data_IF_668978192488
#
_entry.id   IF_668978192488
#
_cell.length_a   1.000
_cell.length_b   1.000
_cell.length_c   1.000
_cell.angle_alpha   90.00
_cell.angle_beta   90.00
_cell.angle_gamma   90.00
#
_symmetry.space_group_name_H-M   'P 1'
#
loop_
_entity.id
_entity.type
_entity.pdbx_description
1 polymer ?
#
# COMPACT_ATOMS: atom_id res chain seq x y z
N UNK A 1 -29.15 -26.04 -3.60
CA UNK A 1 -28.10 -26.39 -2.52
C UNK A 1 -28.78 -27.71 -2.20
N UNK A 2 -27.14 -28.33 -2.01
CA UNK A 2 -27.49 -29.55 -1.20
C UNK A 2 -26.17 -29.70 -0.70
N UNK A 3 -25.89 -29.85 1.36
CA UNK A 3 -24.56 -30.11 1.15
C UNK A 3 -24.23 -31.24 1.56
N UNK A 4 -23.38 -31.88 0.62
CA UNK A 4 -22.96 -32.99 0.91
C UNK A 4 -21.72 -32.61 1.18
N UNK A 5 -21.32 -32.99 2.45
CA UNK A 5 -19.75 -33.10 3.14
C UNK A 5 -19.16 -34.47 2.67
N UNK A 6 -17.86 -34.85 1.93
CA UNK A 6 -17.32 -35.42 1.67
C UNK A 6 -16.01 -36.13 2.57
N UNK A 7 -16.49 -36.70 3.44
CA UNK A 7 -15.21 -37.55 4.24
C UNK A 7 -14.29 -38.62 3.27
N UNK A 8 -13.18 -38.06 3.30
CA UNK A 8 -12.24 -38.97 2.45
C UNK A 8 -11.83 -39.82 3.56
N UNK A 9 -11.54 -40.81 3.92
CA UNK A 9 -11.33 -42.50 5.08
C UNK A 9 -12.06 -42.88 5.43
N UNK A 10 -11.41 -44.57 5.51
CA UNK A 10 -12.05 -45.29 5.97
C UNK A 10 -13.11 -45.59 7.28
N UNK A 11 -14.54 -45.71 7.12
CA UNK A 11 -14.89 -45.59 8.36
C UNK A 11 -14.95 -46.35 9.15
N UNK A 12 -13.88 -47.91 8.83
CA UNK A 12 -13.77 -48.76 9.70
C UNK A 12 -12.65 -48.42 10.62
N UNK A 13 -11.92 -47.93 10.12
CA UNK A 13 -10.59 -47.82 10.62
C UNK A 13 -10.23 -46.21 11.36
N UNK A 14 -11.01 -45.53 11.61
CA UNK A 14 -11.13 -44.34 12.40
C UNK A 14 -10.21 -43.68 12.23
N UNK A 15 -9.66 -43.74 10.97
CA UNK A 15 -8.81 -42.64 10.74
C UNK A 15 -9.64 -41.38 9.83
N UNK A 16 -9.72 -40.28 10.58
CA UNK A 16 -10.69 -39.15 10.11
C UNK A 16 -9.42 -38.26 10.16
N UNK A 17 -9.15 -38.02 8.89
CA UNK A 17 -8.03 -36.18 8.79
C UNK A 17 -9.14 -35.27 8.24
N UNK A 18 -8.98 -34.38 9.30
CA UNK A 18 -10.06 -33.03 8.86
C UNK A 18 -9.12 -32.00 8.25
N UNK A 19 -9.49 -32.07 6.83
CA UNK A 19 -8.84 -31.22 5.43
C UNK A 19 -8.98 -29.31 5.69
N UNK A 20 -8.19 -28.81 6.02
CA UNK A 20 -8.00 -27.72 6.07
C UNK A 20 -7.80 -26.63 4.81
N UNK A 21 -7.65 -27.40 3.81
CA UNK A 21 -7.31 -26.90 2.23
C UNK A 21 -8.56 -25.49 2.62
N UNK A 22 -8.01 -24.54 2.00
CA UNK A 22 -8.94 -23.44 1.86
C UNK A 22 -10.13 -23.73 0.28
N UNK A 23 -10.88 -23.59 0.89
CA UNK A 23 -12.08 -24.36 -0.45
C UNK A 23 -12.25 -22.55 -1.03
N UNK A 24 -11.73 -22.19 -1.98
CA UNK A 24 -11.94 -21.21 -3.28
C UNK A 24 -13.06 -21.59 -3.95
N UNK A 25 -14.04 -20.71 -3.14
CA UNK A 25 -15.40 -21.01 -3.76
C UNK A 25 -15.52 -19.47 -4.84
N UNK A 26 -15.42 -19.80 -5.88
CA UNK A 26 -15.63 -18.94 -7.28
C UNK A 26 -17.01 -18.34 -7.16
N UNK A 27 -17.71 -17.25 -6.90
CA UNK A 27 -18.98 -17.76 -6.82
C UNK A 27 -19.23 -17.07 -8.60
N UNK A 28 -20.40 -18.04 -9.20
CA UNK A 28 -20.73 -17.54 -10.29
C UNK A 28 -21.58 -15.75 -10.15
N UNK A 29 -21.24 -14.80 -11.10
CA UNK A 29 -21.69 -13.93 -10.33
C UNK A 29 -23.02 -13.52 -10.87
N UNK A 30 -23.91 -12.95 -9.31
CA UNK A 30 -24.62 -11.44 -9.63
C UNK A 30 -24.60 -10.95 -8.14
N UNK A 31 -23.46 -10.11 -8.01
CA UNK A 31 -23.50 -9.30 -7.00
C UNK A 31 -22.13 -9.24 -6.57
N UNK A 32 -21.29 -8.05 -7.99
CA UNK A 32 -20.29 -7.24 -8.27
C UNK A 32 -19.76 -6.36 -7.40
N UNK A 33 -20.42 -6.48 -5.61
CA UNK A 33 -20.11 -4.86 -4.76
C UNK A 33 -18.98 -4.90 -4.25
N UNK A 34 -18.42 -5.77 -3.71
CA UNK A 34 -17.40 -6.47 -2.91
C UNK A 34 -16.25 -6.78 -3.67
N UNK A 35 -15.24 -5.81 -3.77
CA UNK A 35 -13.89 -6.23 -4.53
C UNK A 35 -12.76 -6.17 -4.05
N UNK A 36 -12.56 -5.30 -2.93
CA UNK A 36 -11.12 -4.45 -1.84
C UNK A 36 -11.22 -5.44 -0.83
N UNK A 37 -12.71 -5.94 0.01
CA UNK A 37 -12.44 -6.89 1.27
C UNK A 37 -11.80 -8.15 0.81
N UNK A 38 -11.91 -8.98 -0.36
CA UNK A 38 -11.44 -10.62 -0.51
C UNK A 38 -10.25 -10.62 -0.68
N UNK A 39 -9.28 -9.24 -1.18
CA UNK A 39 -8.18 -9.69 -1.67
C UNK A 39 -7.20 -9.23 -0.60
N UNK A 40 -7.72 -8.50 0.55
CA UNK A 40 -6.89 -8.54 1.65
C UNK A 40 -6.72 -8.75 2.15
N UNK A 41 -4.84 -9.23 3.13
CA UNK A 41 -5.00 -10.32 4.15
C UNK A 41 -5.61 -10.48 5.26
N UNK A 42 -6.20 -11.35 5.83
CA UNK A 42 -7.16 -11.48 7.15
C UNK A 42 -6.33 -12.21 8.65
N UNK A 43 -6.45 -12.06 9.52
CA UNK A 43 -5.57 -12.37 10.30
C UNK A 43 -6.41 -12.38 11.84
N UNK A 44 -6.41 -13.05 12.78
CA UNK A 44 -7.73 -13.12 14.01
C UNK A 44 -6.05 -13.04 14.98
N UNK A 45 -6.38 -12.31 15.88
CA UNK A 45 -5.18 -11.46 16.82
C UNK A 45 -5.69 -11.02 17.88
N UNK A 46 -5.17 -11.60 19.22
CA UNK A 46 -5.61 -11.28 20.74
C UNK A 46 -7.10 -11.36 20.90
N UNK A 47 -6.84 -11.43 22.93
CA UNK A 47 -8.30 -11.66 23.22
C UNK A 47 -8.63 -10.84 23.64
N UNK A 48 -7.95 -9.19 23.82
CA UNK A 48 -8.37 -8.00 24.42
C UNK A 48 -8.54 -6.44 23.70
N UNK A 49 -8.60 -6.10 23.48
CA UNK A 49 -9.02 -4.93 22.07
C UNK A 49 -7.87 -3.69 23.04
N UNK A 50 -6.61 -3.94 22.31
CA UNK A 50 -5.54 -3.14 22.69
C UNK A 50 -5.15 -2.64 20.84
N UNK A 51 -4.80 -1.64 21.77
CA UNK A 51 -3.75 -0.32 20.68
C UNK A 51 -3.08 -1.93 19.79
N UNK A 52 -2.82 -1.72 18.76
CA UNK A 52 -1.67 -2.61 17.45
C UNK A 52 -0.85 -1.35 17.50
N UNK A 53 0.40 -2.16 17.77
CA UNK A 53 1.88 -1.24 17.37
C UNK A 53 2.14 -2.59 16.93
N UNK A 54 3.21 -2.16 15.72
CA UNK A 54 4.57 -2.79 14.47
C UNK A 54 5.78 -1.47 14.58
N UNK A 55 6.56 -2.21 14.31
CA UNK A 55 7.98 -2.02 14.17
C UNK A 55 8.19 -1.86 12.61
N UNK A 56 7.93 -0.64 12.02
CA UNK A 56 8.63 0.00 11.26
C UNK A 56 10.18 -0.33 10.64
N UNK A 57 10.37 -0.54 9.83
CA UNK A 57 11.77 -0.69 9.78
C UNK A 57 12.10 0.08 7.81
N UNK A 58 12.58 1.44 8.17
CA UNK A 58 12.57 2.47 6.83
C UNK A 58 13.82 2.05 6.72
N UNK A 59 13.99 2.10 5.29
CA UNK A 59 15.39 1.89 4.33
C UNK A 59 16.29 3.21 4.92
N UNK A 60 17.44 3.16 4.98
CA UNK A 60 18.34 4.29 5.15
C UNK A 60 18.41 4.98 4.00
N UNK A 61 17.72 6.74 4.24
CA UNK A 61 17.79 6.94 2.67
C UNK A 61 19.66 6.98 2.16
N UNK A 62 19.85 7.08 0.84
CA UNK A 62 21.63 7.13 0.17
C UNK A 62 21.03 8.34 -0.32
N UNK A 63 20.26 9.29 -0.21
CA UNK A 63 20.32 10.45 -1.02
C UNK A 63 20.10 11.47 0.08
N UNK A 64 20.79 12.59 -0.26
CA UNK A 64 21.17 13.56 0.70
C UNK A 64 20.67 15.04 -0.28
N UNK A 65 19.47 15.60 0.32
CA UNK A 65 18.70 16.84 -0.78
C UNK A 65 20.13 18.41 0.54
N UNK A 66 20.17 19.34 -0.61
CA UNK A 66 21.11 20.67 -0.33
C UNK A 66 20.12 21.67 -0.48
N UNK A 67 19.83 22.84 -0.01
CA UNK A 67 19.59 24.14 -0.42
C UNK A 67 21.20 24.96 0.26
N UNK A 68 21.97 25.32 -1.52
CA UNK A 68 23.29 26.30 -0.87
C UNK A 68 22.90 27.79 -0.16
N UNK A 69 23.43 27.87 0.23
CA UNK A 69 24.03 29.80 0.52
C UNK A 69 24.55 30.37 -0.68
N UNK A 70 24.18 31.51 -0.27
CA UNK A 70 24.74 32.60 -1.37
C UNK A 70 26.74 32.33 -0.94
N UNK A 71 27.67 31.66 -1.42
CA UNK A 71 28.92 32.16 -1.64
C UNK A 71 29.82 31.12 -1.34
N UNK A 72 29.75 29.68 -1.26
CA UNK A 72 30.18 28.64 -1.12
C UNK A 72 29.43 27.40 -0.63
N UNK A 73 30.11 26.18 -1.82
CA UNK A 73 29.05 25.15 -2.04
C UNK A 73 29.35 24.48 -3.69
N UNK A 74 28.58 23.47 -3.50
CA UNK A 74 28.25 22.81 -4.91
C UNK A 74 27.82 23.48 -6.05
N UNK A 75 27.42 24.47 -6.41
CA UNK A 75 26.84 25.74 -7.36
C UNK A 75 28.43 25.97 -7.77
N UNK A 76 29.61 25.56 -7.32
CA UNK A 76 30.94 25.98 -7.37
C UNK A 76 31.65 24.89 -8.48
N UNK A 77 32.06 25.29 -9.58
CA UNK A 77 33.17 24.25 -9.97
C UNK A 77 34.27 23.88 -9.23
N UNK A 78 34.74 24.63 -8.39
CA UNK A 78 36.18 24.66 -7.48
C UNK A 78 35.96 24.42 -6.31
N UNK A 79 34.74 24.38 -5.54
CA UNK A 79 34.67 24.64 -4.17
C UNK A 79 34.93 23.20 -3.41
N UNK A 80 35.18 22.94 -2.68
CA UNK A 80 35.47 21.69 -1.74
C UNK A 80 34.96 21.73 -0.45
N UNK A 81 34.19 22.06 -0.25
CA UNK A 81 33.22 22.44 1.29
C UNK A 81 31.86 22.79 1.21
N UNK A 82 31.12 21.66 1.18
CA UNK A 82 30.07 21.72 0.87
C UNK A 82 28.75 21.55 1.88
N UNK A 83 28.05 22.82 2.38
CA UNK A 83 27.32 22.70 3.58
C UNK A 83 25.74 22.11 3.13
N UNK A 84 25.27 21.33 4.00
CA UNK A 84 24.14 20.72 4.54
C UNK A 84 23.65 20.57 5.79
N UNK A 85 22.38 20.27 5.77
CA UNK A 85 22.03 20.74 7.03
C UNK A 85 22.12 19.03 8.27
N UNK A 86 22.70 19.60 9.16
CA UNK A 86 23.26 18.30 10.00
C UNK A 86 22.54 17.11 10.12
N UNK A 87 21.11 17.49 9.96
CA UNK A 87 20.29 16.03 10.43
C UNK A 87 20.49 15.36 9.40
N UNK A 88 20.20 15.97 7.98
CA UNK A 88 20.27 15.13 6.36
C UNK A 88 21.69 14.36 6.52
N UNK A 89 22.41 14.95 6.84
CA UNK A 89 23.71 14.39 6.26
C UNK A 89 23.98 13.10 7.69
N UNK A 90 23.44 13.50 8.70
CA UNK A 90 23.03 12.06 10.16
C UNK A 90 22.16 10.99 9.48
N UNK A 91 21.33 11.77 8.86
CA UNK A 91 20.12 10.88 8.49
C UNK A 91 20.58 9.85 7.23
N UNK A 92 21.19 10.20 5.99
CA UNK A 92 21.93 9.92 5.01
C UNK A 92 23.09 8.96 5.23
N UNK A 93 23.84 8.50 6.15
CA UNK A 93 24.83 8.44 7.03
C UNK A 93 25.82 8.34 6.54
N UNK A 94 26.25 10.01 5.84
CA UNK A 94 27.58 10.58 5.02
C UNK A 94 28.15 10.51 5.95
N UNK A 95 29.68 10.23 5.45
CA UNK A 95 30.94 9.64 6.23
C UNK A 95 31.96 10.45 5.12
N UNK A 96 33.35 10.32 5.74
CA UNK A 96 34.53 10.35 4.88
C UNK A 96 34.69 8.67 4.46
N UNK A 97 34.76 9.09 2.87
CA UNK A 97 34.93 7.67 1.86
C UNK A 97 33.33 7.93 1.32
N UNK A 98 32.31 8.57 1.63
CA UNK A 98 31.03 8.23 0.91
C UNK A 98 31.94 8.96 -0.36
N UNK A 99 30.53 8.36 -1.85
CA UNK A 99 31.08 9.04 -3.02
C UNK A 99 28.97 9.76 -3.39
N UNK A 100 29.63 10.68 -3.58
CA UNK A 100 28.20 11.91 -4.37
C UNK A 100 28.22 11.57 -5.76
N UNK A 101 26.84 11.36 -6.08
CA UNK A 101 26.60 12.01 -7.56
C UNK A 101 25.13 12.80 -7.59
N UNK A 102 25.18 13.86 -8.37
CA UNK A 102 24.02 14.39 -8.75
C UNK A 102 22.88 13.52 -9.13
N UNK A 103 22.09 13.42 -7.93
CA UNK A 103 20.65 12.56 -8.65
C UNK A 103 19.65 13.52 -8.79
N UNK A 104 19.61 14.87 -9.17
CA UNK A 104 18.76 15.67 -9.35
C UNK A 104 18.75 15.86 -10.88
N UNK A 105 20.24 16.11 -11.51
CA UNK A 105 20.37 16.19 -12.91
C UNK A 105 20.88 15.25 -12.97
N UNK A 106 21.10 13.74 -13.39
CA UNK A 106 21.38 12.36 -14.35
C UNK A 106 22.45 13.02 -15.21
N UNK A 107 22.29 13.77 -15.91
CA UNK A 107 23.27 14.20 -17.39
C UNK A 107 24.44 14.47 -16.68
N UNK A 108 24.51 14.81 -15.51
CA UNK A 108 26.24 15.75 -14.95
C UNK A 108 26.60 13.82 -14.34
N UNK A 109 27.99 13.85 -14.57
CA UNK A 109 28.43 12.82 -14.71
C UNK A 109 29.52 12.60 -13.43
N UNK A 110 30.19 13.82 -12.47
CA UNK A 110 30.93 14.35 -11.64
C UNK A 110 30.29 12.89 -10.72
N UNK A 111 30.91 12.56 -9.99
CA UNK A 111 31.21 12.20 -8.57
C UNK A 111 32.47 12.58 -7.53
N UNK A 112 32.02 12.96 -6.46
CA UNK A 112 32.47 13.91 -5.48
C UNK A 112 32.74 12.82 -4.32
N UNK A 113 33.78 12.53 -3.61
CA UNK A 113 34.62 11.87 -2.81
C UNK A 113 34.28 12.60 -1.81
N UNK A 114 33.60 12.31 -0.11
CA UNK A 114 33.77 13.21 0.86
C UNK A 114 34.84 12.52 1.80
N UNK A 115 35.81 13.22 1.97
CA UNK A 115 36.93 12.91 3.01
C UNK A 115 36.88 13.69 4.29
N UNK A 116 36.20 14.34 4.74
CA UNK A 116 35.54 14.73 6.07
C UNK A 116 34.13 15.63 6.16
N UNK A 117 33.54 14.97 7.25
CA UNK A 117 32.77 15.73 7.76
C UNK A 117 32.85 16.07 9.30
N UNK A 118 31.88 17.48 9.41
CA UNK A 118 32.29 18.10 10.48
C UNK A 118 30.83 18.72 10.70
N UNK A 119 29.63 17.76 11.54
CA UNK A 119 28.37 18.68 11.27
C UNK A 119 27.56 18.44 10.31
N UNK A 120 27.34 19.75 9.71
CA UNK A 120 26.83 19.64 8.13
C UNK A 120 27.40 20.02 7.43
N UNK A 121 29.01 19.94 7.95
CA UNK A 121 29.63 20.55 6.18
C UNK A 121 30.89 19.70 6.28
N UNK A 122 30.61 18.97 5.09
CA UNK A 122 31.71 18.16 3.90
C UNK A 122 32.47 18.63 3.16
N UNK A 123 33.91 18.02 3.78
CA UNK A 123 34.89 18.00 2.54
C UNK A 123 35.01 17.60 1.63
N UNK A 124 35.09 17.79 0.40
CA UNK A 124 34.88 16.94 -1.41
C UNK A 124 35.89 17.16 -1.58
N UNK A 125 36.17 16.06 -2.47
CA UNK A 125 37.49 15.61 -3.77
C UNK A 125 36.26 15.87 -5.25
N UNK A 126 36.37 17.13 -5.50
CA UNK A 126 35.81 17.26 -7.06
C UNK A 126 36.01 16.39 -8.03
N UNK A 127 35.36 15.55 -8.98
CA UNK A 127 35.37 14.83 -9.65
C UNK A 127 36.24 13.75 -9.80
N UNK A 128 35.89 12.67 -8.25
CA UNK A 128 36.96 11.53 -7.47
C UNK A 128 36.94 10.71 -9.52
N UNK A 129 37.78 10.30 -9.35
CA UNK A 129 38.01 9.32 -10.70
C UNK A 129 38.05 10.12 -12.10
N UNK A 130 38.21 10.84 -11.92
CA UNK A 130 38.33 11.80 -13.38
C UNK A 130 37.45 11.82 -14.73
N UNK A 131 36.08 11.49 -14.39
CA UNK A 131 34.97 10.83 -15.11
C UNK A 131 34.73 12.36 -16.00
N UNK A 132 34.64 13.74 -15.60
CA UNK A 132 34.22 14.97 -16.02
C UNK A 132 35.60 15.50 -16.88
N UNK A 133 36.66 15.40 -15.84
CA UNK A 133 38.36 15.63 -16.20
C UNK A 133 39.04 15.27 -17.69
N UNK A 134 38.92 14.27 -17.24
CA UNK A 134 39.28 12.96 -17.84
C UNK A 134 41.02 12.54 -17.27
N UNK A 135 41.35 12.94 -16.25
CA UNK A 135 41.86 12.77 -15.07
C UNK A 135 42.06 12.40 -13.75
N UNK A 136 42.21 11.56 -13.39
CA UNK A 136 42.28 10.50 -12.66
C UNK A 136 41.57 11.63 -10.98
N UNK A 137 40.73 12.55 -10.83
CA UNK A 137 40.29 13.21 -9.35
C UNK A 137 41.26 14.61 -9.13
N UNK A 138 40.23 15.43 -9.12
CA UNK A 138 40.48 16.72 -9.02
C UNK A 138 40.36 17.82 -7.95
N UNK A 139 40.16 19.11 -8.06
CA UNK A 139 39.85 20.06 -7.32
C UNK A 139 38.59 20.79 -8.12
N UNK A 140 38.11 19.94 -9.40
CA UNK A 140 37.58 20.99 -10.17
C UNK A 140 36.08 19.86 -11.03
N UNK A 141 35.14 20.63 -10.78
CA UNK A 141 33.74 19.48 -10.89
C UNK A 141 33.20 20.35 -11.97
N UNK A 142 31.76 19.65 -11.90
CA UNK A 142 30.59 20.60 -12.55
C UNK A 142 29.83 21.44 -11.54
N UNK A 143 29.46 23.06 -11.99
CA UNK A 143 28.39 23.38 -11.43
C UNK A 143 27.30 22.77 -10.74
N UNK A 144 26.71 22.69 -9.63
CA UNK A 144 25.36 22.04 -9.27
C UNK A 144 24.35 22.93 -9.33
N UNK A 145 22.88 22.54 -9.14
CA UNK A 145 21.95 23.62 -9.13
C UNK A 145 22.06 24.24 -7.37
N UNK A 146 21.37 25.03 -7.22
CA UNK A 146 21.27 25.72 -5.53
C UNK A 146 20.47 24.76 -4.99
N UNK A 147 19.82 24.31 -5.40
CA UNK A 147 18.54 22.89 -4.87
C UNK A 147 18.76 21.85 -5.62
N UNK A 148 19.67 21.15 -5.04
CA UNK A 148 19.76 19.69 -5.64
C UNK A 148 19.90 18.26 -4.48
N UNK A 149 19.91 17.79 -4.79
CA UNK A 149 19.84 15.89 -3.98
C UNK A 149 20.89 15.30 -4.43
N UNK A 150 21.89 14.90 -3.51
CA UNK A 150 22.77 13.69 -4.30
C UNK A 150 22.52 12.54 -3.84
N UNK A 151 23.33 11.64 -4.15
CA UNK A 151 22.95 10.37 -4.11
C UNK A 151 24.42 9.79 -3.62
N UNK A 152 24.52 8.98 -2.69
CA UNK A 152 25.64 8.06 -2.15
C UNK A 152 25.41 6.83 -2.74
N UNK A 153 26.75 6.95 -3.49
CA UNK A 153 26.97 5.47 -4.69
C UNK A 153 27.41 4.15 -4.07
N UNK A 154 28.09 4.96 -2.74
CA UNK A 154 29.18 3.59 -2.10
C UNK A 154 29.81 4.41 -1.07
N UNK A 155 30.61 3.54 -0.56
CA UNK A 155 31.96 4.10 0.86
C UNK A 155 33.43 3.48 0.21
N UNK A 156 33.94 4.15 -0.01
CA UNK A 156 35.29 3.88 0.32
C UNK A 156 35.93 3.76 1.23
N UNK A 157 36.50 2.39 1.36
CA UNK A 157 37.56 2.23 2.82
C UNK A 157 38.88 2.06 2.45
N UNK A 158 39.88 2.80 3.25
CA UNK A 158 41.47 2.00 2.81
C UNK A 158 41.46 0.73 3.23
N UNK A 159 42.10 0.06 2.04
CA UNK A 159 42.59 -1.59 2.45
C UNK A 159 43.44 -1.47 3.87
N UNK A 160 42.54 -2.55 4.78
CA UNK A 160 43.42 -3.35 5.68
C UNK A 160 42.36 -2.39 7.14
N UNK A 161 41.62 -1.53 6.34
CA UNK A 161 40.58 -0.66 7.66
C UNK A 161 39.83 -1.84 8.29
N UNK A 162 39.71 -1.52 9.59
CA UNK A 162 39.01 -2.21 10.54
C UNK A 162 37.70 -1.11 10.95
N UNK A 163 36.75 -1.37 10.99
CA UNK A 163 35.51 -0.76 11.82
C UNK A 163 35.91 -0.49 13.06
N UNK A 164 35.36 0.86 13.10
CA UNK A 164 35.59 1.88 14.35
C UNK A 164 34.05 2.01 14.84
N UNK A 165 34.21 2.40 16.31
CA UNK A 165 32.92 2.72 17.12
C UNK A 165 32.37 4.18 16.49
N UNK A 166 33.48 4.49 15.89
CA UNK A 166 33.37 6.04 15.65
C UNK A 166 32.35 6.42 14.16
N UNK A 167 32.49 5.09 13.45
CA UNK A 167 31.88 4.73 11.74
C UNK A 167 30.57 5.55 12.07
N UNK A 168 30.21 6.26 11.32
CA UNK A 168 28.71 6.41 11.27
C UNK A 168 28.25 5.84 10.40
N UNK A 169 27.94 4.82 10.72
CA UNK A 169 26.99 3.78 10.13
C UNK A 169 25.49 4.04 9.88
N UNK A 170 25.11 4.50 8.52
CA UNK A 170 23.69 4.38 8.11
C UNK A 170 22.80 3.18 9.36
N UNK A 171 21.99 4.23 10.30
CA UNK A 171 21.32 2.71 11.00
C UNK A 171 19.94 3.02 10.42
N UNK A 172 19.04 1.71 10.61
CA UNK A 172 17.86 1.38 10.37
C UNK A 172 17.26 2.39 11.01
N UNK A 173 16.25 3.19 11.07
CA UNK A 173 15.38 3.76 11.41
C UNK A 173 14.33 2.73 12.18
N UNK A 174 14.13 2.71 13.55
CA UNK A 174 13.02 1.65 13.85
C UNK A 174 11.91 2.52 14.96
N UNK A 175 10.93 2.82 13.89
CA UNK A 175 9.85 3.37 14.93
C UNK A 175 8.91 2.63 14.71
N UNK A 176 8.23 3.02 16.08
CA UNK A 176 7.13 2.15 16.69
C UNK A 176 5.45 3.00 15.82
N UNK A 177 5.08 2.36 14.46
CA UNK A 177 3.43 2.62 14.46
C UNK A 177 2.74 1.83 15.57
N UNK A 178 1.37 2.54 15.35
CA UNK A 178 0.48 2.24 15.67
C UNK A 178 -0.87 2.12 15.55
N UNK A 179 -1.89 1.64 15.09
CA UNK A 179 -3.49 2.25 14.78
C UNK A 179 -4.28 1.43 16.14
N UNK A 180 -5.53 2.30 16.13
CA UNK A 180 -6.73 1.54 16.80
C UNK A 180 -7.80 0.72 16.45
N UNK A 181 -8.62 0.49 17.09
CA UNK A 181 -9.24 -1.34 16.83
C UNK A 181 -10.68 -0.17 16.57
N UNK A 182 -11.36 -0.60 15.38
CA UNK A 182 -12.83 -0.03 14.60
C UNK A 182 -13.73 -0.67 15.27
N UNK A 183 -15.01 -0.41 16.06
CA UNK A 183 -15.65 -1.20 16.36
C UNK A 183 -16.72 -1.48 15.24
N UNK A 184 -17.79 -2.16 14.92
CA UNK A 184 -18.87 -2.52 13.69
C UNK A 184 -19.64 -3.16 14.58
N UNK A 185 -20.89 -2.47 14.56
CA UNK A 185 -22.29 -3.48 14.61
C UNK A 185 -23.45 -2.93 14.15
N UNK A 186 -24.09 -3.97 13.75
CA UNK A 186 -25.25 -3.80 12.85
C UNK A 186 -26.51 -4.96 13.83
N UNK A 187 -27.61 -4.59 14.01
CA UNK A 187 -28.18 -5.20 14.35
C UNK A 187 -30.08 -5.58 13.42
N UNK A 188 -30.74 -6.91 13.76
CA UNK A 188 -32.08 -7.39 13.52
C UNK A 188 -32.64 -8.14 14.62
N UNK A 189 -33.82 -7.58 14.50
CA UNK A 189 -35.40 -8.24 14.82
C UNK A 189 -36.45 -9.16 13.83
N UNK A 190 -36.68 -10.25 14.54
CA UNK A 190 -37.38 -10.97 13.70
C UNK A 190 -38.37 -11.51 14.67
N UNK A 191 -39.88 -11.05 14.41
CA UNK A 191 -41.11 -11.52 15.31
C UNK A 191 -40.98 -13.45 15.07
N UNK A 192 -41.04 -14.02 16.39
CA UNK A 192 -41.21 -15.47 16.28
C UNK A 192 -42.50 -16.48 15.72
N UNK A 193 -43.57 -15.49 14.97
CA UNK A 193 -44.86 -16.12 14.21
C UNK A 193 -44.00 -15.89 13.19
N UNK A 194 -43.70 -17.06 12.74
CA UNK A 194 -43.14 -17.16 10.91
C UNK A 194 -44.15 -17.47 10.04
N UNK A 195 -44.39 -15.62 9.81
CA UNK A 195 -45.12 -15.76 8.28
C UNK A 195 -44.16 -16.35 7.57
N UNK A 196 -44.47 -17.55 6.94
CA UNK A 196 -44.23 -17.95 5.71
C UNK A 196 -44.28 -17.40 4.25
N UNK A 197 -43.51 -16.85 4.13
CA UNK A 197 -43.50 -15.85 2.81
C UNK A 197 -42.68 -16.88 2.00
N UNK A 198 -43.87 -17.53 1.18
CA UNK A 198 -43.12 -18.45 0.11
C UNK A 198 -42.58 -17.21 -0.84
N UNK A 199 -40.95 -17.35 -1.18
CA UNK A 199 -40.33 -16.97 -2.13
C UNK A 199 -38.57 -16.87 -1.70
N UNK A 200 -38.65 -17.01 -2.97
CA UNK A 200 -37.38 -17.10 -3.87
C UNK A 200 -36.07 -16.72 -2.62
N UNK A 201 -35.26 -18.01 -2.12
CA UNK A 201 -34.18 -17.76 -2.11
C UNK A 201 -33.47 -19.48 -1.44
N UNK A 202 -32.31 -19.27 -1.31
CA UNK A 202 -31.53 -20.40 -1.08
C UNK A 202 -31.69 -20.96 0.79
N UNK A 203 -32.36 -20.14 1.83
CA UNK A 203 -32.31 -20.12 3.28
C UNK A 203 -34.01 -20.37 3.06
N UNK A 204 -33.76 -21.45 4.12
CA UNK A 204 -35.06 -22.46 4.36
C UNK A 204 -36.17 -21.57 5.64
N UNK A 205 -35.14 -20.77 6.01
CA UNK A 205 -36.04 -19.85 7.65
C UNK A 205 -35.68 -18.46 7.23
N UNK A 206 -37.19 -17.64 7.71
CA UNK A 206 -37.00 -15.95 8.06
C UNK A 206 -35.64 -15.91 8.82
N UNK A 207 -35.19 -16.47 9.89
CA UNK A 207 -33.90 -15.94 10.57
C UNK A 207 -32.48 -15.78 9.68
N UNK A 208 -32.53 -16.81 8.69
CA UNK A 208 -31.20 -17.06 7.82
C UNK A 208 -31.58 -15.95 6.48
N UNK A 209 -32.66 -15.79 6.43
CA UNK A 209 -32.34 -15.04 5.34
C UNK A 209 -31.90 -13.47 5.85
N UNK A 210 -32.84 -12.93 6.92
CA UNK A 210 -32.32 -11.38 7.81
C UNK A 210 -30.86 -11.42 8.24
N UNK A 211 -30.59 -12.40 8.56
CA UNK A 211 -29.32 -12.63 9.03
C UNK A 211 -28.34 -12.53 7.83
N UNK A 212 -28.37 -13.51 6.84
CA UNK A 212 -27.62 -13.26 5.43
C UNK A 212 -27.78 -11.44 4.97
N UNK A 213 -29.12 -11.20 4.88
CA UNK A 213 -28.81 -9.61 4.14
C UNK A 213 -27.97 -8.85 5.16
N UNK A 214 -27.91 -9.12 6.20
CA UNK A 214 -27.15 -7.96 7.49
C UNK A 214 -25.36 -8.85 7.53
N UNK A 215 -25.10 -9.87 7.35
CA UNK A 215 -24.07 -9.76 7.20
C UNK A 215 -23.64 -8.96 5.26
N UNK A 216 -24.00 -9.27 4.49
CA UNK A 216 -23.39 -8.80 3.21
C UNK A 216 -24.10 -6.85 3.94
N UNK A 217 -24.69 -6.50 4.19
CA UNK A 217 -24.82 -4.91 4.66
C UNK A 217 -23.48 -4.87 5.41
N UNK A 218 -22.91 -5.74 6.42
CA UNK A 218 -21.67 -5.77 7.52
C UNK A 218 -20.40 -5.46 6.17
N UNK A 219 -20.35 -6.40 5.25
CA UNK A 219 -19.13 -6.64 4.68
C UNK A 219 -19.12 -5.42 3.68
N UNK A 220 -20.39 -4.96 3.05
CA UNK A 220 -20.15 -3.58 2.80
C UNK A 220 -19.80 -2.20 3.42
N UNK A 221 -20.22 -2.47 4.77
CA UNK A 221 -19.45 -1.19 5.51
C UNK A 221 -18.08 -1.60 6.22
N UNK A 222 -17.81 -2.80 5.99
CA UNK A 222 -16.08 -3.35 6.16
C UNK A 222 -15.69 -2.80 4.86
N UNK A 223 -15.60 -2.77 3.57
CA UNK A 223 -15.14 -1.93 2.80
C UNK A 223 -15.15 -0.51 2.84
N UNK A 224 -16.17 0.22 2.95
CA UNK A 224 -16.13 1.56 3.03
C UNK A 224 -15.10 1.82 4.29
N UNK A 225 -15.06 1.51 5.39
CA UNK A 225 -14.16 1.48 6.19
C UNK A 225 -12.71 1.52 5.98
N UNK A 226 -12.46 0.36 5.38
CA UNK A 226 -11.02 0.42 5.22
C UNK A 226 -10.75 1.15 4.05
N UNK A 227 -11.64 1.58 3.44
CA UNK A 227 -11.26 3.23 2.43
C UNK A 227 -11.52 4.40 3.06
N UNK A 228 -12.44 4.72 3.83
CA UNK A 228 -12.55 6.31 4.02
C UNK A 228 -12.10 6.25 5.24
N UNK A 229 -12.42 5.46 6.48
CA UNK A 229 -12.10 6.08 7.94
C UNK A 229 -11.11 6.90 8.12
N UNK A 230 -10.93 7.75 8.78
CA UNK A 230 -10.01 8.51 9.52
C UNK A 230 -9.48 7.80 10.58
N UNK A 231 -8.30 8.10 10.95
CA UNK A 231 -7.43 7.52 11.87
C UNK A 231 -7.87 9.05 13.25
N UNK A 232 -8.29 7.90 14.32
CA UNK A 232 -8.98 8.98 15.63
C UNK A 232 -8.81 8.01 16.76
N UNK A 233 -7.73 8.22 17.66
CA UNK A 233 -7.55 7.82 19.17
C UNK A 233 -9.00 7.71 19.59
N UNK A 234 -9.08 6.74 20.44
CA UNK A 234 -10.13 6.15 21.09
C UNK A 234 -9.92 6.94 22.36
N UNK A 235 -11.30 7.54 22.64
CA UNK A 235 -10.94 8.34 24.27
C UNK A 235 -12.32 7.56 25.47
N UNK A 236 -12.61 8.79 26.14
CA UNK A 236 -13.96 8.29 27.43
C UNK A 236 -14.85 8.55 26.93
N UNK A 237 -15.56 9.68 25.37
CA UNK A 237 -15.88 10.37 25.07
C UNK A 237 -15.88 10.37 23.23
N UNK A 238 -14.73 9.67 22.82
CA UNK A 238 -14.63 9.51 21.52
C UNK A 238 -14.44 8.33 21.02
N UNK A 239 -15.74 7.86 20.17
CA UNK A 239 -15.41 6.51 19.55
C UNK A 239 -13.71 6.75 19.10
N UNK A 240 -13.26 5.44 18.79
CA UNK A 240 -11.75 5.47 17.88
C UNK A 240 -11.65 4.93 16.52
N UNK A 241 -10.82 5.10 16.00
CA UNK A 241 -10.79 4.33 14.85
C UNK A 241 -9.70 3.83 13.47
N UNK A 242 -9.66 3.16 13.42
CA UNK A 242 -8.32 2.62 12.47
C UNK A 242 -7.78 3.46 11.55
N UNK A 243 -8.22 4.60 10.82
CA UNK A 243 -8.12 5.16 9.35
C UNK A 243 -7.93 3.73 8.18
N UNK A 244 -8.16 4.16 7.33
CA UNK A 244 -8.47 3.81 5.76
C UNK A 244 -7.42 3.59 4.83
N UNK A 245 -7.26 3.42 4.05
CA UNK A 245 -6.17 3.29 2.56
C UNK A 245 -6.66 4.63 2.16
N UNK A 246 -7.32 5.56 2.23
CA UNK A 246 -7.33 6.71 1.81
C UNK A 246 -6.57 7.88 2.09
N UNK A 247 -6.88 7.96 3.82
CA UNK A 247 -6.25 8.46 5.34
C UNK A 247 -4.77 8.11 4.63
N UNK A 248 -4.53 6.65 5.22
CA UNK A 248 -2.85 6.49 4.75
C UNK A 248 -2.45 7.22 3.50
N UNK A 249 -3.05 7.17 2.42
CA UNK A 249 -2.15 7.74 1.07
C UNK A 249 -2.80 9.34 0.80
N UNK A 250 -3.19 10.01 1.41
CA UNK A 250 -3.61 11.02 1.62
C UNK A 250 -2.41 12.25 2.77
N UNK A 251 -1.88 11.75 3.64
CA UNK A 251 -1.42 12.25 4.61
C UNK A 251 -0.13 13.12 4.27
N UNK A 252 0.14 14.27 4.52
CA UNK A 252 0.82 15.36 4.07
C UNK A 252 2.68 14.91 3.82
N UNK A 253 3.18 13.78 4.69
CA UNK A 253 4.16 13.12 4.44
C UNK A 253 4.45 12.13 3.29
N UNK A 254 3.28 12.07 2.58
CA UNK A 254 2.74 11.37 1.55
C UNK A 254 3.20 12.03 0.11
N UNK A 255 2.95 13.04 0.06
CA UNK A 255 2.57 14.16 -0.66
C UNK A 255 4.27 14.49 -0.86
N UNK A 256 5.39 14.65 0.35
CA UNK A 256 6.41 15.03 0.24
C UNK A 256 7.40 13.52 -0.71
N UNK A 257 6.89 12.86 -0.14
CA UNK A 257 7.19 11.52 -0.81
C UNK A 257 7.19 11.08 -2.39
N UNK A 258 6.24 11.94 -3.21
CA UNK A 258 5.76 11.55 -4.48
C UNK A 258 4.64 10.41 -4.52
N UNK A 259 4.41 9.75 -3.03
CA UNK A 259 3.44 8.62 -3.64
C UNK A 259 1.69 9.22 -3.44
N UNK A 260 1.83 10.76 -3.06
CA UNK A 260 0.41 11.14 -3.49
C UNK A 260 0.14 12.29 -4.47
N UNK A 261 -0.50 11.83 -5.91
CA UNK A 261 -0.12 13.11 -7.07
C UNK A 261 -1.64 13.38 -6.84
N UNK A 262 -1.35 15.24 -7.53
CA UNK A 262 -2.78 16.15 -7.30
C UNK A 262 -2.94 16.65 -8.63
N UNK A 263 -2.25 16.36 -9.46
CA UNK A 263 -1.86 17.26 -10.87
C UNK A 263 -2.69 16.39 -11.51
N UNK A 264 -3.76 17.11 -11.92
CA UNK A 264 -4.95 16.40 -13.04
C UNK A 264 -4.67 16.28 -14.57
N UNK A 265 -4.59 15.16 -14.85
CA UNK A 265 -4.32 14.69 -16.39
C UNK A 265 -5.15 13.30 -17.32
N UNK A 266 -4.80 13.25 -18.07
CA UNK A 266 -5.75 11.78 -18.82
C UNK A 266 -5.09 10.53 -18.48
N UNK A 267 -6.10 9.92 -18.52
CA UNK A 267 -5.18 8.26 -17.86
C UNK A 267 -4.96 7.84 -19.44
N UNK A 268 -3.67 7.24 -19.07
CA UNK A 268 -2.90 6.42 -20.69
C UNK A 268 -1.98 5.45 -19.50
N UNK A 269 -1.06 5.03 -20.67
CA UNK A 269 0.18 4.50 -19.89
C UNK A 269 1.38 5.10 -19.12
N UNK A 270 1.18 5.65 -19.37
CA UNK A 270 2.72 6.59 -18.73
C UNK A 270 2.24 7.16 -17.38
N UNK A 271 0.91 7.65 -17.38
CA UNK A 271 0.09 7.88 -15.96
C UNK A 271 0.39 6.60 -15.00
N UNK A 272 -0.22 5.17 -15.68
CA UNK A 272 0.16 4.11 -14.68
C UNK A 272 1.71 3.78 -14.61
N UNK A 273 2.23 4.03 -15.75
CA UNK A 273 3.72 3.43 -15.31
C UNK A 273 4.48 4.38 -14.22
N UNK A 274 3.99 5.15 -14.38
CA UNK A 274 4.51 6.93 -13.20
C UNK A 274 4.53 6.28 -11.95
N UNK A 275 3.75 5.38 -11.46
CA UNK A 275 3.03 4.59 -10.53
C UNK A 275 4.05 3.48 -10.44
N UNK A 276 4.53 2.42 -11.02
CA UNK A 276 5.22 1.53 -11.29
C UNK A 276 6.73 2.30 -10.98
N UNK A 277 6.96 3.12 -11.57
CA UNK A 277 7.71 3.72 -12.19
C UNK A 277 8.46 4.04 -9.95
N UNK A 278 7.69 4.41 -8.98
CA UNK A 278 7.52 5.14 -8.06
C UNK A 278 8.15 3.64 -6.99
N UNK A 279 7.21 2.53 -6.80
CA UNK A 279 7.67 0.95 -6.48
C UNK A 279 9.00 1.09 -6.73
N UNK A 280 9.39 0.26 -8.13
CA UNK A 280 10.46 0.77 -8.02
C UNK A 280 11.42 1.49 -8.04
N UNK A 281 11.94 2.45 -8.18
CA UNK A 281 12.51 3.05 -7.13
C UNK A 281 12.68 3.76 -5.79
N UNK A 282 11.79 2.81 -4.83
CA UNK A 282 11.43 2.54 -3.93
C UNK A 282 12.04 1.17 -3.02
N UNK A 283 12.02 0.37 -4.21
CA UNK A 283 12.71 -1.06 -3.95
C UNK A 283 11.91 -1.72 -3.43
N UNK A 284 10.86 -1.94 -3.38
CA UNK A 284 9.46 -2.49 -2.93
C UNK A 284 8.79 -3.24 -3.92
N UNK A 285 9.16 -3.22 -4.82
CA UNK A 285 8.47 -4.09 -6.22
C UNK A 285 9.48 -5.23 -6.29
N UNK A 286 9.09 -6.46 -5.06
CA UNK A 286 9.76 -7.55 -5.23
C UNK A 286 8.68 -8.98 -5.91
N UNK A 287 8.16 -8.99 -6.79
CA UNK A 287 7.32 -9.47 -7.51
C UNK A 287 6.02 -9.04 -8.29
N UNK A 288 5.17 -9.71 -9.49
CA UNK A 288 4.41 -9.46 -9.82
C UNK A 288 2.73 -9.48 -8.84
N UNK A 289 2.70 -10.35 -7.85
CA UNK A 289 1.64 -10.83 -7.41
C UNK A 289 1.47 -10.19 -5.93
N UNK A 290 2.16 -9.15 -6.25
CA UNK A 290 1.84 -8.14 -4.87
C UNK A 290 1.51 -6.88 -4.90
N UNK A 291 1.80 -6.52 -5.98
CA UNK A 291 0.70 -5.32 -6.85
C UNK A 291 -0.33 -5.31 -7.13
N UNK A 292 -1.62 -4.86 -6.53
CA UNK A 292 -2.92 -4.37 -7.34
C UNK A 292 -3.20 -2.59 -7.16
N UNK A 293 -3.56 -2.70 -8.33
CA UNK A 293 -4.42 -1.25 -8.90
C UNK A 293 -5.67 -1.30 -8.65
N UNK A 294 -6.11 -0.69 -8.13
CA UNK A 294 -7.33 -0.24 -7.54
C UNK A 294 -8.02 0.96 -8.22
N UNK A 295 -8.93 1.07 -8.58
CA UNK A 295 -9.41 1.95 -9.48
C UNK A 295 -11.05 1.81 -9.78
N UNK A 296 -11.83 2.92 -10.33
CA UNK A 296 -12.97 3.24 -10.49
C UNK A 296 -13.93 2.02 -11.34
N UNK A 297 -14.53 1.82 -11.65
CA UNK A 297 -14.86 0.96 -12.86
C UNK A 297 -14.98 1.43 -14.17
N UNK A 298 -15.01 3.13 -14.22
CA UNK A 298 -14.75 3.98 -14.91
C UNK A 298 -13.15 3.86 -15.91
N UNK A 299 -12.16 3.68 -14.73
CA UNK A 299 -11.10 3.50 -15.05
C UNK A 299 -10.30 1.96 -15.35
N UNK A 300 -11.09 1.13 -15.04
CA UNK A 300 -11.57 -0.51 -16.00
C UNK A 300 -11.73 -0.01 -17.52
N UNK A 301 -12.93 0.60 -17.72
CA UNK A 301 -12.98 0.91 -18.91
C UNK A 301 -12.17 1.41 -19.96
N UNK A 302 -11.70 2.35 -19.24
CA UNK A 302 -10.73 3.27 -19.80
C UNK A 302 -8.85 2.56 -20.28
N UNK A 303 -9.03 1.34 -18.91
CA UNK A 303 -7.87 0.53 -19.42
C UNK A 303 -8.22 -0.09 -20.56
N UNK A 304 -9.09 -0.88 -20.76
CA UNK A 304 -9.99 -1.46 -21.81
C UNK A 304 -9.81 -1.25 -23.42
N UNK A 305 -9.68 0.49 -23.49
CA UNK A 305 -9.85 1.08 -24.98
C UNK A 305 -8.79 1.20 -24.91
N UNK A 306 -7.62 2.01 -23.66
CA UNK A 306 -6.29 1.39 -24.13
C UNK A 306 -5.85 0.15 -24.78
N UNK A 307 -6.01 -1.15 -24.12
CA UNK A 307 -5.26 -2.04 -24.96
C UNK A 307 -5.83 -2.58 -26.17
N UNK A 308 -7.26 -2.56 -26.50
CA UNK A 308 -7.96 -2.26 -27.54
C UNK A 308 -7.28 -1.25 -28.70
N UNK A 309 -6.78 -0.08 -28.06
CA UNK A 309 -6.20 0.20 -29.71
C UNK A 309 -4.51 0.07 -30.05
N UNK A 310 -4.13 -1.06 -29.01
CA UNK A 310 -2.75 -1.75 -29.16
C UNK A 310 -2.74 -2.80 -30.03
N UNK A 311 -4.17 -3.42 -29.91
CA UNK A 311 -4.20 -4.93 -30.41
C UNK A 311 -4.79 -4.08 -32.07
N UNK A 312 -2.97 -4.42 -32.91
CA UNK A 312 -3.93 -4.40 -34.31
C UNK A 312 -4.45 -5.35 -34.98
N UNK A 313 -5.33 -5.06 -35.54
CA UNK A 313 -6.89 -6.04 -36.04
C UNK A 313 -6.22 -7.41 -36.93
N UNK A 314 -4.85 -7.60 -36.97
CA UNK A 314 -4.74 -8.54 -37.85
C UNK A 314 -5.63 -9.83 -37.36
N UNK A 315 -6.04 -10.16 -36.56
CA UNK A 315 -7.32 -11.53 -35.99
C UNK A 315 -8.14 -11.20 -35.31
N UNK A 316 -8.51 -10.20 -35.25
CA UNK A 316 -9.79 -9.95 -34.67
C UNK A 316 -11.01 -10.03 -36.34
N UNK A 317 -11.80 -11.55 -36.07
CA UNK A 317 -12.60 -11.85 -36.80
C UNK A 317 -13.86 -10.78 -35.49
N UNK A 318 -15.08 -10.78 -36.28
CA UNK A 318 -16.08 -10.12 -35.79
C UNK A 318 -16.71 -10.27 -34.56
N UNK A 319 -16.70 -11.46 -34.36
CA UNK A 319 -16.76 -12.38 -32.59
C UNK A 319 -16.86 -11.81 -31.62
N UNK A 320 -15.64 -11.22 -30.94
CA UNK A 320 -15.31 -10.58 -30.06
C UNK A 320 -15.40 -9.07 -29.88
N UNK A 321 -16.67 -8.68 -29.16
CA UNK A 321 -16.71 -7.45 -28.51
C UNK A 321 -16.86 -7.56 -27.65
N UNK A 322 -16.57 -6.15 -26.81
CA UNK A 322 -16.74 -6.00 -25.12
C UNK A 322 -15.48 -6.84 -23.93
N UNK A 323 -14.05 -6.18 -24.67
CA UNK A 323 -13.26 -7.05 -24.02
C UNK A 323 -13.13 -6.48 -22.50
N UNK A 324 -12.84 -7.14 -21.53
CA UNK A 324 -12.57 -6.57 -20.08
C UNK A 324 -11.09 -6.85 -19.69
N UNK A 325 -10.06 -5.68 -19.77
CA UNK A 325 -9.45 -5.51 -19.25
C UNK A 325 -9.02 -5.68 -17.63
N UNK A 326 -8.29 -6.65 -17.38
CA UNK A 326 -8.07 -7.32 -15.82
C UNK A 326 -7.09 -7.07 -15.78
N UNK A 327 -5.94 -6.81 -16.02
CA UNK A 327 -4.39 -6.53 -16.02
C UNK A 327 -3.74 -5.39 -16.97
N UNK A 328 -2.99 -4.58 -16.37
CA UNK A 328 -2.14 -4.21 -17.17
C UNK A 328 -0.23 -4.46 -16.75
N UNK A 329 0.11 -4.56 -18.22
CA UNK A 329 1.82 -4.66 -17.98
C UNK A 329 2.35 -3.55 -17.81
N UNK A 330 3.31 -3.45 -16.94
CA UNK A 330 4.16 -2.34 -16.77
C UNK A 330 5.09 -2.47 -17.66
N UNK A 331 5.67 -1.27 -18.53
CA UNK A 331 6.39 -1.06 -19.36
C UNK A 331 8.02 -0.81 -19.30
N UNK A 332 8.33 -0.39 -17.83
CA UNK A 332 9.45 -0.31 -16.84
C UNK A 332 9.81 -1.95 -16.25
N UNK A 333 9.18 -2.83 -15.70
CA UNK A 333 9.23 -4.10 -15.02
C UNK A 333 9.10 -5.15 -15.99
N UNK A 334 7.97 -5.24 -16.99
CA UNK A 334 7.40 -6.14 -17.54
C UNK A 334 6.18 -6.90 -16.45
N UNK A 335 5.96 -6.53 -15.62
CA UNK A 335 5.13 -7.37 -14.32
C UNK A 335 3.61 -7.00 -14.88
N UNK A 336 2.79 -7.92 -14.96
CA UNK A 336 1.30 -7.84 -14.42
C UNK A 336 0.29 -7.56 -13.79
N UNK A 337 0.01 -6.22 -13.27
CA UNK A 337 -0.28 -5.91 -12.43
C UNK A 337 -1.99 -5.81 -12.14
N UNK A 338 -2.61 -6.41 -11.60
CA UNK A 338 -4.01 -6.51 -11.14
C UNK A 338 -4.88 -5.58 -11.66
N UNK A 339 -5.94 -5.54 -11.84
CA UNK A 339 -6.85 -4.11 -12.13
C UNK A 339 -8.09 -4.74 -10.95
N UNK A 340 -8.24 -4.13 -10.23
CA UNK A 340 -9.23 -4.28 -9.06
C UNK A 340 -10.53 -3.20 -9.03
N UNK A 341 -11.52 -3.60 -9.68
CA UNK A 341 -12.94 -2.61 -9.31
C UNK A 341 -13.12 -1.68 -7.89
N UNK A 342 -12.91 -0.78 -7.58
CA UNK A 342 -13.62 -0.64 -6.29
C UNK A 342 -14.68 0.70 -6.58
N UNK A 343 -15.81 0.59 -5.73
CA UNK A 343 -16.97 1.09 -5.53
C UNK A 343 -16.63 3.04 -4.80
N UNK A 344 -15.45 2.62 -4.15
CA UNK A 344 -15.78 3.78 -3.08
C UNK A 344 -14.30 4.38 -2.78
N UNK A 345 -13.44 4.21 -3.94
CA UNK A 345 -12.61 5.13 -4.84
C UNK A 345 -12.77 6.00 -5.05
N UNK A 346 -12.95 7.30 -5.47
CA UNK A 346 -13.15 8.38 -5.65
C UNK A 346 -13.14 8.39 -7.68
N UNK A 347 -14.10 9.02 -7.95
CA UNK A 347 -14.29 8.46 -9.73
C UNK A 347 -13.46 8.71 -10.51
N UNK A 348 -12.13 9.68 -10.06
CA UNK A 348 -11.26 10.19 -10.82
C UNK A 348 -10.06 9.68 -10.62
N UNK A 349 -9.52 8.90 -9.48
CA UNK A 349 -8.44 8.04 -8.78
C UNK A 349 -7.88 6.84 -9.16
N UNK A 350 -6.83 6.46 -8.99
CA UNK A 350 -6.45 5.22 -9.02
C UNK A 350 -5.31 4.87 -7.68
N UNK A 351 -5.62 3.76 -7.41
CA UNK A 351 -4.26 3.48 -6.09
C UNK A 351 -3.61 2.15 -6.48
N UNK A 352 -2.08 1.93 -6.55
CA UNK A 352 -1.22 1.55 -6.47
C UNK A 352 -0.90 0.96 -5.48
N UNK A 353 -1.18 -0.79 -4.75
CA UNK A 353 -0.25 -0.49 -3.15
C UNK A 353 -0.27 -2.09 -3.60
N UNK A 354 0.68 -2.62 -2.52
CA UNK A 354 1.33 -3.53 -2.09
C UNK A 354 0.94 -4.33 -1.01
N UNK A 355 0.06 -5.78 -1.31
CA UNK A 355 -0.61 -6.30 -0.59
C UNK A 355 0.00 -7.28 0.64
N UNK A 356 1.77 -7.00 0.71
CA UNK A 356 2.35 -7.35 1.37
C UNK A 356 2.42 -6.51 2.91
N UNK A 357 2.10 -5.24 2.07
CA UNK A 357 2.37 -4.10 3.25
C UNK A 357 0.68 -3.65 3.82
N UNK A 358 -0.31 -4.15 3.83
CA UNK A 358 -1.51 -4.05 4.10
C UNK A 358 -2.11 -5.18 4.98
N UNK A 359 -2.69 -5.38 5.83
CA UNK A 359 -3.25 -6.82 6.42
C UNK A 359 -4.39 -6.17 7.53
N UNK A 360 -5.15 -7.17 7.33
CA UNK A 360 -6.68 -6.70 8.48
C UNK A 360 -6.65 -7.64 9.43
N UNK A 361 -6.74 -7.29 10.75
CA UNK A 361 -6.21 -7.65 11.97
C UNK A 361 -7.85 -8.01 12.85
N UNK A 362 -8.21 -8.92 13.23
CA UNK A 362 -9.62 -8.86 13.57
C UNK A 362 -9.36 -9.26 15.43
N UNK A 363 -10.07 -8.84 16.22
CA UNK A 363 -10.19 -9.18 17.36
C UNK A 363 -10.02 -11.36 17.60
N UNK A 364 -9.69 -12.01 17.97
CA UNK A 364 -10.19 -13.17 18.16
C UNK A 364 -11.42 -13.36 18.84
N UNK A 365 -12.01 -14.14 17.86
CA UNK A 365 -13.91 -14.44 18.83
C UNK A 365 -14.96 -13.44 18.18
N UNK A 366 -14.13 -12.07 17.54
CA UNK A 366 -15.04 -11.58 17.61
C UNK A 366 -14.51 -11.14 15.68
N UNK A 367 -14.14 -11.62 14.42
CA UNK A 367 -13.98 -11.47 13.49
C UNK A 367 -15.88 -11.18 12.57
N UNK A 368 -16.35 -11.88 13.34
CA UNK A 368 -17.85 -11.64 13.15
C UNK A 368 -18.66 -12.42 13.93
N UNK A 369 -19.09 -11.94 15.17
CA UNK A 369 -19.67 -12.38 15.98
C UNK A 369 -21.31 -12.28 16.34
N UNK A 370 -21.92 -13.02 16.30
CA UNK A 370 -23.76 -12.70 16.39
C UNK A 370 -24.47 -13.23 18.12
N UNK A 371 -24.75 -12.44 18.34
CA UNK A 371 -24.92 -12.42 19.76
C UNK A 371 -26.75 -12.59 19.39
N UNK A 372 -27.34 -13.73 20.60
CA UNK A 372 -29.14 -13.62 19.84
C UNK A 372 -29.59 -13.84 21.28
N UNK A 373 -30.66 -13.16 21.37
CA UNK A 373 -31.53 -12.95 22.28
C UNK A 373 -32.62 -13.53 21.90
N UNK A 374 -33.78 -14.36 22.84
CA UNK A 374 -35.09 -14.22 22.47
C UNK A 374 -35.72 -13.44 23.74
N UNK A 375 -36.84 -12.67 23.41
CA UNK A 375 -37.29 -11.35 24.28
C UNK A 375 -38.40 -11.89 24.16
N UNK A 376 -39.57 -11.73 25.30
CA UNK A 376 -41.17 -11.93 25.54
C UNK A 376 -41.26 -13.61 25.49
N UNK A 377 -42.36 -13.29 26.21
CA UNK A 377 -43.53 -14.53 26.25
C UNK A 377 -44.84 -14.41 25.28
N UNK A 378 -45.39 -15.33 23.77
CA UNK A 378 -46.66 -15.10 23.58
C UNK A 378 -46.19 -14.71 22.33
N UNK A 379 -47.74 -13.92 21.27
CA UNK A 379 -47.32 -12.95 20.00
C UNK A 379 -46.67 -11.65 19.96
N UNK A 380 -46.02 -11.72 21.32
CA UNK A 380 -45.16 -10.30 21.27
C UNK A 380 -43.26 -10.44 20.91
N UNK A 381 -43.51 -11.93 21.06
CA UNK A 381 -42.10 -12.79 20.87
C UNK A 381 -41.44 -12.17 19.89
N UNK A 382 -40.43 -11.26 20.18
CA UNK A 382 -39.05 -11.79 18.74
C UNK A 382 -37.93 -12.40 19.56
N UNK A 383 -36.84 -12.78 18.14
CA UNK A 383 -36.02 -13.20 18.37
C UNK A 383 -34.98 -11.84 17.87
N UNK A 384 -33.95 -11.32 18.54
CA UNK A 384 -33.07 -10.15 18.12
C UNK A 384 -32.04 -10.91 18.22
N UNK A 385 -31.25 -10.26 17.16
CA UNK A 385 -29.93 -10.91 16.80
C UNK A 385 -28.59 -9.38 16.45
N UNK A 386 -27.47 -9.10 17.62
CA UNK A 386 -26.33 -8.18 17.14
C UNK A 386 -25.88 -8.84 16.38
N UNK A 387 -24.97 -8.32 15.20
CA UNK A 387 -23.85 -8.83 14.63
C UNK A 387 -22.88 -7.55 15.14
N UNK A 388 -21.42 -8.07 15.15
CA UNK A 388 -20.19 -7.42 15.77
C UNK A 388 -18.84 -7.86 15.45
N UNK A 389 -18.53 -6.66 14.97
CA UNK A 389 -16.90 -7.30 14.69
C UNK A 389 -15.76 -5.97 15.01
N UNK A 390 -14.47 -6.52 15.86
CA UNK A 390 -13.95 -5.70 16.32
C UNK A 390 -12.85 -5.70 14.92
N UNK A 391 -12.67 -4.53 14.20
CA UNK A 391 -11.20 -4.35 13.43
C UNK A 391 -9.63 -3.82 13.44
N UNK A 392 -8.50 -3.41 13.13
CA UNK A 392 -7.94 -2.96 13.24
C UNK A 392 -7.27 -3.09 11.38
N UNK A 393 -6.77 -2.29 11.07
CA UNK A 393 -5.56 -2.62 9.91
C UNK A 393 -4.59 -1.92 9.61
N UNK A 394 -3.30 -2.74 9.83
CA UNK A 394 -1.84 -2.75 9.67
C UNK A 394 -2.08 -2.22 8.17
N UNK A 395 -0.72 -1.08 7.75
CA UNK A 395 -0.11 -0.33 6.95
C UNK A 395 0.94 -0.20 7.20
N UNK A 396 1.80 -1.07 6.40
CA UNK A 396 3.49 -0.87 6.42
C UNK A 396 4.21 0.13 5.91
N UNK A 397 4.51 1.35 6.05
CA UNK A 397 5.57 1.66 5.53
C UNK A 397 4.49 2.08 4.02
N UNK A 398 3.50 3.65 4.34
CA UNK A 398 2.72 3.79 3.48
C UNK A 398 3.39 5.03 2.66
N UNK A 399 4.53 5.55 2.99
CA UNK A 399 5.79 6.27 1.41
C UNK A 399 6.13 5.15 0.58
N UNK A 400 6.32 3.63 0.86
CA UNK A 400 6.72 3.24 0.23
C UNK A 400 5.78 2.17 -0.32
N UNK A 401 5.29 1.92 0.08
CA UNK A 401 4.15 0.56 -0.41
C UNK A 401 2.44 1.25 -1.25
N UNK A 402 2.27 2.66 -1.10
CA UNK A 402 1.10 3.15 -1.67
C UNK A 402 1.37 4.65 -3.09
N UNK A 403 0.97 4.14 -3.73
CA UNK A 403 1.07 5.18 -4.97
C UNK A 403 -0.29 5.58 -5.31
N UNK A 404 -1.07 6.91 -4.81
CA UNK A 404 -2.02 7.22 -4.81
C UNK A 404 -2.18 8.26 -6.06
N UNK A 405 -2.78 8.36 -6.96
CA UNK A 405 -2.90 9.66 -7.96
C UNK A 405 -4.28 10.16 -8.09
N UNK A 406 -5.19 10.91 -7.47
CA UNK A 406 -6.12 11.74 -7.66
C UNK A 406 -6.30 13.20 -9.24
N UNK A 407 -7.56 13.37 -9.77
CA UNK A 407 -7.51 14.18 -10.80
C UNK A 407 -7.40 13.88 -12.17
N UNK A 408 -7.53 12.20 -12.09
CA UNK A 408 -7.32 11.27 -13.19
C UNK A 408 -8.66 11.33 -13.96
N UNK A 409 -8.68 12.12 -15.37
CA UNK A 409 -9.32 11.89 -16.40
C UNK A 409 -9.79 11.17 -17.34
N UNK A 410 -10.38 10.02 -17.20
CA UNK A 410 -10.44 8.72 -17.81
C UNK A 410 -11.14 8.44 -19.18
N UNK A 411 -11.56 9.76 -19.63
CA UNK A 411 -11.84 10.08 -21.13
C UNK A 411 -12.84 9.34 -21.54
N UNK A 412 -13.72 8.74 -20.64
CA UNK A 412 -14.88 7.28 -21.01
C UNK A 412 -16.52 8.11 -20.82
#
# INVERSE_FOLDING_TARGET
MAHLSWYTGDANANTFWQDFSPLVMAPPVPGADIALWPILGKRADSTEVEKKEWVEEELTPISVAGTEGSGDGWNSTTDTEWDFAEADVKKAGIRAGAMLMDATDRTKKEVSLVTGVSGGKLTVVRDYGGHVSGSGGGTTGEAHATTCTFEIIGYLNFQGSSVTKTDNFAKRNRTTKYNYFSILDDWLQVTVEDLVREYRGSSPDNWGYQLAGIKQRLERIFERHIWHSPMVQMTSTERGSMGGLRWFATQPTQTAAGAYVTTPEAFDFDVFDTGAEFFYNQGTFDGPADIVCIMPPKGIKAAARIHESAFRGEYANELVRGMRCTQLMSSITGDKIPLVPSRNIPSDSMLLLNLNAVQIHFLKGLGLAVFNKDVGEGLDAFRAGRLYSVISMECQRPTENMYFHTGIDWGV
#
